data_IF_871793983449
#
_entry.id   IF_871793983449
#
_cell.length_a   1.000
_cell.length_b   1.000
_cell.length_c   1.000
_cell.angle_alpha   90.00
_cell.angle_beta   90.00
_cell.angle_gamma   90.00
#
_symmetry.space_group_name_H-M   'P 1'
#
loop_
_entity.id
_entity.type
_entity.pdbx_description
1 polymer ?
#
# COMPACT_ATOMS: atom_id res chain seq x y z
N UNK A 1 -21.86 12.99 8.16
CA UNK A 1 -20.99 12.12 9.38
C UNK A 1 -20.60 12.84 10.54
N UNK A 2 -20.41 12.99 11.37
CA UNK A 2 -20.01 13.47 12.54
C UNK A 2 -18.42 12.97 13.18
N UNK A 3 -17.55 13.58 13.49
CA UNK A 3 -15.97 13.66 14.24
C UNK A 3 -16.08 13.15 15.28
N UNK A 4 -16.25 12.01 15.93
CA UNK A 4 -15.79 11.73 17.60
C UNK A 4 -14.76 12.18 17.99
N UNK A 5 -13.87 11.64 17.01
CA UNK A 5 -12.57 11.89 17.23
C UNK A 5 -11.93 13.38 17.66
N UNK A 6 -12.05 13.94 16.75
CA UNK A 6 -12.06 15.21 16.42
C UNK A 6 -12.37 16.49 17.53
N UNK A 7 -14.23 16.50 17.58
CA UNK A 7 -14.56 16.59 18.79
C UNK A 7 -14.33 16.64 19.83
N UNK A 8 -13.69 15.36 20.14
CA UNK A 8 -13.44 15.04 21.46
C UNK A 8 -12.46 15.85 21.68
N UNK A 9 -11.17 15.39 20.63
CA UNK A 9 -9.99 16.51 21.06
C UNK A 9 -9.48 17.89 20.89
N UNK A 10 -10.80 18.42 20.17
CA UNK A 10 -10.84 20.16 20.29
C UNK A 10 -11.66 20.53 21.21
N UNK A 11 -12.96 19.84 21.81
CA UNK A 11 -13.39 20.33 23.61
C UNK A 11 -12.51 19.94 24.58
N UNK A 12 -11.51 18.99 24.52
CA UNK A 12 -10.55 18.75 25.17
C UNK A 12 -9.76 19.77 25.48
N UNK A 13 -9.11 20.07 24.57
CA UNK A 13 -7.97 21.48 24.32
C UNK A 13 -8.97 22.51 24.83
N UNK A 14 -9.86 22.72 23.97
CA UNK A 14 -10.35 24.19 24.65
C UNK A 14 -10.53 24.53 26.22
N UNK A 15 -10.61 23.18 26.78
CA UNK A 15 -10.72 23.03 28.51
C UNK A 15 -9.68 23.66 29.17
N UNK A 16 -8.43 23.40 28.78
CA UNK A 16 -7.16 23.87 28.92
C UNK A 16 -6.94 22.91 30.48
N UNK A 17 -7.16 21.93 29.85
CA UNK A 17 -7.17 21.08 31.33
C UNK A 17 -5.25 20.74 32.00
N UNK A 18 -5.40 20.76 33.77
CA UNK A 18 -4.32 20.23 34.20
C UNK A 18 -3.72 19.16 33.72
N UNK A 19 -2.80 19.00 32.64
CA UNK A 19 -2.80 17.53 32.11
C UNK A 19 -1.05 17.23 33.19
N UNK A 20 -1.94 15.78 34.58
CA UNK A 20 -0.57 15.14 34.82
C UNK A 20 -0.64 13.64 34.71
N UNK A 21 -0.80 13.60 33.09
CA UNK A 21 -0.90 11.91 32.14
C UNK A 21 0.09 12.23 30.83
N UNK A 22 0.31 11.43 30.32
CA UNK A 22 1.36 11.32 29.17
C UNK A 22 0.08 11.89 28.10
N UNK A 23 0.80 12.74 27.23
CA UNK A 23 2.61 12.85 26.84
C UNK A 23 2.98 13.67 27.39
N UNK A 24 4.14 13.96 27.96
CA UNK A 24 5.40 14.69 28.44
C UNK A 24 5.35 15.81 28.47
N UNK A 25 5.16 16.27 27.35
CA UNK A 25 5.21 17.90 26.76
C UNK A 25 3.66 18.22 27.11
N UNK A 26 2.41 18.12 27.65
CA UNK A 26 1.76 18.55 28.73
C UNK A 26 0.99 19.52 27.34
N UNK A 27 0.74 19.44 26.42
CA UNK A 27 -0.53 20.15 25.35
C UNK A 27 0.38 21.00 25.07
N UNK A 28 1.78 21.21 25.47
CA UNK A 28 2.21 22.94 25.56
C UNK A 28 3.43 22.46 23.97
N UNK A 29 3.43 23.52 23.33
CA UNK A 29 4.62 24.11 22.66
C UNK A 29 6.06 24.02 22.52
N UNK A 30 6.88 23.66 21.81
CA UNK A 30 8.16 24.51 21.57
C UNK A 30 8.68 25.95 20.99
N UNK A 31 7.99 26.25 20.52
CA UNK A 31 8.34 27.62 19.82
C UNK A 31 8.48 27.16 18.19
N UNK A 32 7.75 26.48 17.96
CA UNK A 32 7.62 25.93 16.65
C UNK A 32 6.41 25.58 15.51
N UNK A 33 6.17 25.53 14.09
CA UNK A 33 5.60 25.48 13.48
C UNK A 33 3.87 24.19 13.89
N UNK A 34 5.09 22.97 14.57
CA UNK A 34 3.79 22.14 15.21
C UNK A 34 3.10 22.31 16.55
N UNK A 35 3.36 23.85 16.81
CA UNK A 35 2.61 23.92 18.33
C UNK A 35 1.30 24.33 18.73
N UNK A 36 0.74 24.51 17.00
CA UNK A 36 -1.09 23.89 17.06
C UNK A 36 -1.34 22.58 17.19
N UNK A 37 -0.80 21.47 17.29
CA UNK A 37 -0.51 19.89 17.49
C UNK A 37 -0.19 19.59 18.74
N UNK A 38 0.29 20.04 19.98
CA UNK A 38 0.66 19.77 20.64
C UNK A 38 -0.94 19.89 21.93
N UNK A 39 -2.01 20.94 21.78
CA UNK A 39 -3.11 20.62 22.47
C UNK A 39 -4.07 19.43 22.11
N UNK A 40 -3.70 18.87 20.95
CA UNK A 40 -4.55 17.77 20.81
C UNK A 40 -3.84 16.49 20.57
N UNK A 41 -2.99 16.38 21.17
CA UNK A 41 -1.92 15.14 21.23
C UNK A 41 -2.20 14.44 22.66
N UNK A 42 -3.06 13.44 22.92
CA UNK A 42 -3.39 12.83 24.09
C UNK A 42 -3.11 11.36 24.14
N UNK A 43 -3.30 10.94 25.11
CA UNK A 43 -3.27 9.58 25.55
C UNK A 43 -4.54 9.03 26.00
N UNK A 44 -4.73 7.48 26.08
CA UNK A 44 -6.00 7.17 26.43
C UNK A 44 -6.58 7.69 28.09
N UNK A 45 -7.38 8.70 27.65
CA UNK A 45 -7.49 9.18 29.06
C UNK A 45 -9.17 9.10 29.10
N UNK A 46 -9.70 9.47 30.38
CA UNK A 46 -11.58 9.10 30.15
C UNK A 46 -12.31 10.07 29.16
N UNK A 47 -13.03 9.23 28.16
CA UNK A 47 -13.45 9.63 26.92
C UNK A 47 -13.05 9.54 26.53
N UNK A 48 -11.45 9.33 26.18
CA UNK A 48 -10.86 9.21 24.48
C UNK A 48 -10.50 8.39 23.96
N UNK A 49 -10.96 7.13 24.64
CA UNK A 49 -11.74 5.68 23.96
C UNK A 49 -9.50 4.92 24.42
N UNK A 50 -10.00 3.50 24.03
CA UNK A 50 -8.35 3.11 23.40
C UNK A 50 -8.37 2.10 21.99
N UNK A 51 -7.18 2.02 21.24
CA UNK A 51 -7.57 2.05 19.57
C UNK A 51 -7.99 0.49 19.94
N UNK A 52 -7.71 -0.45 20.79
CA UNK A 52 -7.74 -2.09 20.72
C UNK A 52 -8.50 -2.29 21.32
N UNK A 53 -9.01 -1.77 22.68
CA UNK A 53 -10.50 -2.17 23.15
C UNK A 53 -11.35 -0.95 23.25
N UNK A 54 -11.75 -0.39 21.94
CA UNK A 54 -12.44 0.36 21.25
C UNK A 54 -13.80 0.32 21.67
N UNK A 55 -14.73 1.23 22.52
CA UNK A 55 -15.88 0.69 22.89
C UNK A 55 -16.98 2.46 22.90
N UNK A 56 -15.60 3.46 22.56
CA UNK A 56 -16.65 5.01 22.55
C UNK A 56 -16.08 5.23 21.29
N UNK A 57 -15.87 7.05 21.49
CA UNK A 57 -15.22 7.80 20.47
C UNK A 57 -14.58 7.10 18.85
N UNK A 58 -13.58 6.06 19.10
CA UNK A 58 -13.04 5.41 18.63
C UNK A 58 -13.41 4.41 17.64
N UNK A 59 -14.71 3.62 18.60
CA UNK A 59 -15.51 2.92 18.29
C UNK A 59 -16.68 3.32 16.93
N UNK A 60 -16.62 4.36 17.29
CA UNK A 60 -17.72 5.43 16.56
C UNK A 60 -17.54 5.69 15.34
N UNK A 61 -16.26 6.14 15.36
CA UNK A 61 -15.51 6.58 14.29
C UNK A 61 -15.58 5.54 13.19
N UNK A 62 -15.18 4.53 13.43
CA UNK A 62 -14.73 2.92 12.73
C UNK A 62 -15.81 3.11 12.27
N UNK A 63 -17.11 2.86 13.32
CA UNK A 63 -18.56 2.14 12.85
C UNK A 63 -18.83 3.58 11.03
N UNK A 64 -18.53 4.81 11.31
CA UNK A 64 -18.84 5.53 10.03
C UNK A 64 -17.95 5.35 9.24
N UNK A 65 -16.81 4.86 9.45
CA UNK A 65 -15.86 4.34 7.91
C UNK A 65 -16.80 2.75 7.34
N UNK A 66 -16.77 1.46 8.41
CA UNK A 66 -17.71 0.31 7.71
C UNK A 66 -18.97 0.94 7.59
N UNK A 67 -19.44 1.59 7.68
CA UNK A 67 -21.04 2.28 7.07
C UNK A 67 -20.79 2.71 5.41
N UNK A 68 -19.64 3.67 5.44
CA UNK A 68 -19.31 4.21 4.36
C UNK A 68 -18.82 3.38 3.20
N UNK A 69 -17.73 2.32 3.48
CA UNK A 69 -17.37 1.12 2.93
C UNK A 69 -18.52 -0.19 2.52
N UNK A 70 -19.37 -0.47 2.69
CA UNK A 70 -20.32 -1.09 3.27
C UNK A 70 -19.32 -2.43 3.54
N UNK A 71 -18.63 -2.52 4.91
CA UNK A 71 -17.87 -3.52 5.09
C UNK A 71 -18.45 -3.69 6.59
N UNK A 72 -18.26 -5.03 6.99
CA UNK A 72 -18.88 -5.64 8.15
C UNK A 72 -18.21 -5.25 9.78
N UNK A 73 -16.94 -4.77 9.35
CA UNK A 73 -15.84 -3.99 9.72
C UNK A 73 -14.86 -3.20 9.58
N UNK A 74 -14.55 -2.05 10.18
CA UNK A 74 -13.83 -1.36 9.54
C UNK A 74 -12.73 -1.10 11.31
N UNK A 75 -11.18 -1.45 11.15
CA UNK A 75 -10.39 -0.86 12.14
C UNK A 75 -9.15 0.28 11.74
N UNK A 76 -8.90 1.26 12.19
CA UNK A 76 -8.30 1.86 12.43
C UNK A 76 -6.57 1.36 12.47
N UNK A 77 -5.86 1.65 11.96
CA UNK A 77 -4.38 1.71 11.68
C UNK A 77 -3.54 3.24 12.01
N UNK A 78 -2.57 3.55 12.87
CA UNK A 78 -1.78 4.17 12.80
C UNK A 78 -0.30 4.11 12.50
N UNK A 79 0.10 2.65 11.90
CA UNK A 79 1.15 2.47 11.22
C UNK A 79 0.68 1.86 10.10
N UNK A 80 0.28 2.78 9.52
CA UNK A 80 0.19 2.25 8.20
C UNK A 80 -0.26 0.97 7.49
N UNK A 81 -0.75 0.34 6.66
CA UNK A 81 -0.84 -0.36 5.82
C UNK A 81 -0.13 -1.92 6.42
N UNK A 82 1.24 -1.43 6.89
CA UNK A 82 1.93 -2.92 7.58
C UNK A 82 1.24 -3.38 8.31
N UNK A 83 0.77 -2.28 9.52
CA UNK A 83 0.17 -2.99 10.77
C UNK A 83 -1.20 -3.77 10.03
N UNK A 84 -2.03 -3.18 9.13
CA UNK A 84 -3.13 -4.35 8.25
C UNK A 84 -2.58 -5.18 7.64
N UNK A 85 -1.46 -4.83 6.84
CA UNK A 85 -1.14 -6.44 6.48
C UNK A 85 -0.98 -7.82 7.34
N UNK A 86 -0.23 -7.07 8.42
CA UNK A 86 0.90 -8.05 9.77
C UNK A 86 -1.13 -8.67 10.25
N UNK A 87 -2.19 -8.07 10.45
CA UNK A 87 -3.26 -8.20 11.41
C UNK A 87 -4.08 -8.90 10.10
N UNK A 88 -4.44 -9.11 8.83
CA UNK A 88 -4.84 -9.84 8.00
C UNK A 88 -4.05 -10.82 7.85
N UNK A 89 -2.81 -11.36 8.10
CA UNK A 89 -2.26 -12.71 7.73
C UNK A 89 -2.21 -13.13 9.32
N UNK A 90 -2.59 -12.66 10.65
CA UNK A 90 -2.60 -13.36 11.74
C UNK A 90 -4.04 -13.96 11.76
N UNK A 91 -4.72 -13.13 11.19
CA UNK A 91 -6.01 -13.40 10.91
C UNK A 91 -6.89 -14.90 10.49
N UNK A 92 -5.48 -15.31 9.15
CA UNK A 92 -5.54 -16.12 8.31
C UNK A 92 -5.22 -17.54 9.31
N UNK A 93 -3.56 -17.53 10.12
CA UNK A 93 -2.96 -18.00 10.39
C UNK A 93 -3.68 -19.18 11.60
N UNK A 94 -4.73 -19.17 12.26
CA UNK A 94 -5.63 -20.02 12.87
C UNK A 94 -6.00 -21.28 11.44
N UNK A 95 -6.47 -20.40 10.68
CA UNK A 95 -7.43 -21.28 9.54
C UNK A 95 -6.48 -21.78 8.92
N UNK A 96 -5.78 -20.72 8.31
CA UNK A 96 -5.25 -21.36 7.00
C UNK A 96 -3.60 -21.19 7.12
N UNK A 97 -2.09 -22.02 6.96
CA UNK A 97 -1.31 -21.62 7.35
C UNK A 97 -0.39 -21.30 6.20
N UNK A 98 -1.11 -21.82 5.08
CA UNK A 98 -0.38 -21.73 3.38
C UNK A 98 -1.53 -20.66 2.92
N UNK A 99 -0.87 -19.78 2.17
CA UNK A 99 -0.59 -18.52 1.60
C UNK A 99 -0.34 -18.57 0.15
N UNK A 100 -1.66 -18.50 -0.86
CA UNK A 100 -1.33 -18.26 -2.17
C UNK A 100 -0.65 -17.14 -2.20
N UNK A 101 0.21 -16.55 -2.80
CA UNK A 101 0.30 -14.85 -2.81
C UNK A 101 1.23 -14.60 -4.06
N UNK A 102 0.38 -13.49 -4.67
CA UNK A 102 0.94 -13.09 -6.01
C UNK A 102 2.04 -12.73 -6.13
N UNK A 103 3.31 -12.42 -7.09
CA UNK A 103 4.60 -12.21 -6.49
C UNK A 103 5.09 -11.03 -6.25
N UNK A 104 4.16 -9.76 -6.55
CA UNK A 104 4.18 -8.62 -6.65
C UNK A 104 4.05 -7.93 -5.24
N UNK A 105 4.08 -8.90 -3.93
CA UNK A 105 3.71 -8.07 -2.48
C UNK A 105 4.53 -7.28 -2.04
N UNK A 106 4.05 -6.88 -1.25
CA UNK A 106 4.86 -5.62 -0.79
C UNK A 106 5.54 -6.07 0.38
N UNK A 107 6.89 -5.86 0.99
CA UNK A 107 7.97 -6.08 2.08
C UNK A 107 7.32 -6.28 3.36
N UNK A 108 5.99 -5.65 3.31
CA UNK A 108 5.27 -5.84 4.77
C UNK A 108 4.55 -7.07 4.92
N UNK A 109 4.17 -7.98 3.51
CA UNK A 109 3.52 -9.38 3.74
C UNK A 109 4.85 -10.08 4.22
N UNK A 110 6.09 -10.07 3.50
CA UNK A 110 7.52 -10.75 3.47
C UNK A 110 7.99 -10.76 5.03
N UNK A 111 7.63 -9.46 5.75
CA UNK A 111 8.34 -10.09 7.24
C UNK A 111 7.05 -10.34 8.42
N UNK A 112 5.28 -10.05 7.71
CA UNK A 112 4.46 -11.05 8.18
C UNK A 112 5.00 -12.21 8.33
N UNK A 113 4.60 -12.78 7.20
CA UNK A 113 4.95 -14.15 6.86
C UNK A 113 6.09 -14.89 7.74
N UNK A 114 7.24 -14.38 7.64
CA UNK A 114 8.56 -14.54 8.45
C UNK A 114 8.16 -14.79 10.28
N UNK A 115 7.50 -13.31 10.96
CA UNK A 115 7.23 -13.31 11.75
C UNK A 115 6.05 -13.85 12.11
N UNK A 116 5.31 -14.62 11.55
CA UNK A 116 4.11 -15.43 11.61
C UNK A 116 4.27 -16.75 11.35
N UNK A 117 5.03 -16.97 10.71
CA UNK A 117 5.82 -18.84 10.63
C UNK A 117 5.03 -19.04 9.18
N UNK A 118 4.61 -18.57 8.40
CA UNK A 118 3.81 -18.77 6.91
C UNK A 118 4.29 -19.78 6.22
N UNK A 119 3.31 -20.43 5.36
CA UNK A 119 3.98 -21.42 4.19
C UNK A 119 3.39 -20.66 2.88
N UNK A 120 4.38 -19.66 2.53
CA UNK A 120 4.00 -18.52 1.14
C UNK A 120 4.54 -19.85 0.04
N UNK A 121 3.62 -19.76 -0.55
CA UNK A 121 3.33 -20.72 -2.17
C UNK A 121 3.14 -19.14 -3.31
N UNK A 122 4.08 -19.31 -4.43
CA UNK A 122 4.14 -18.07 -5.12
C UNK A 122 3.31 -18.07 -6.64
N UNK A 123 2.64 -17.23 -6.51
CA UNK A 123 1.87 -17.02 -7.98
C UNK A 123 2.76 -16.16 -8.89
N UNK A 124 3.27 -16.43 -9.64
CA UNK A 124 3.79 -15.63 -10.83
C UNK A 124 3.11 -14.80 -11.49
N UNK A 125 2.91 -13.55 -11.74
CA UNK A 125 2.57 -12.79 -13.08
C UNK A 125 2.71 -12.92 -14.20
N UNK A 126 2.25 -12.40 -15.23
CA UNK A 126 2.45 -11.88 -16.45
C UNK A 126 2.74 -10.43 -16.43
N UNK A 127 4.34 -10.25 -16.48
CA UNK A 127 4.57 -9.13 -16.34
C UNK A 127 4.59 -8.31 -17.45
N UNK A 128 3.87 -7.04 -17.03
CA UNK A 128 3.94 -6.03 -18.12
C UNK A 128 4.49 -4.44 -17.76
N UNK A 129 5.18 -4.11 -16.62
CA UNK A 129 5.61 -3.08 -16.30
C UNK A 129 7.13 -3.40 -15.49
N UNK A 130 7.88 -4.08 -16.12
CA UNK A 130 9.29 -4.77 -15.09
C UNK A 130 8.55 -5.38 -13.67
N UNK A 131 9.30 -5.23 -13.01
CA UNK A 131 8.98 -6.04 -11.64
C UNK A 131 7.60 -5.36 -10.93
N UNK A 132 7.38 -3.84 -11.49
CA UNK A 132 6.58 -2.64 -11.09
C UNK A 132 4.80 -3.59 -11.15
N UNK A 133 4.51 -4.05 -12.03
CA UNK A 133 3.17 -4.60 -12.41
C UNK A 133 3.23 -5.55 -13.42
N UNK A 134 1.97 -6.61 -12.99
CA UNK A 134 1.99 -7.69 -13.67
C UNK A 134 0.22 -8.02 -13.36
N UNK A 135 -0.05 -8.93 -14.48
CA UNK A 135 -1.36 -9.42 -14.76
C UNK A 135 -1.50 -10.76 -13.95
N UNK A 136 -2.37 -11.01 -13.18
CA UNK A 136 -2.63 -12.40 -12.30
C UNK A 136 -4.30 -12.61 -13.34
N UNK A 137 -4.02 -13.76 -13.74
CA UNK A 137 -5.83 -13.97 -13.95
C UNK A 137 -6.48 -14.82 -12.83
N UNK A 138 -7.88 -15.28 -13.19
CA UNK A 138 -8.70 -15.98 -12.28
C UNK A 138 -8.71 -17.37 -12.73
N UNK A 139 -8.56 -17.79 -13.80
CA UNK A 139 -7.67 -19.09 -14.10
C UNK A 139 -6.54 -18.95 -13.29
N UNK A 140 -5.19 -18.31 -13.40
CA UNK A 140 -4.08 -18.87 -12.47
C UNK A 140 -4.43 -19.03 -11.13
N UNK A 141 -5.45 -18.58 -10.48
CA UNK A 141 -5.69 -18.18 -9.32
C UNK A 141 -5.99 -19.95 -8.95
N UNK A 142 -7.30 -20.47 -9.97
CA UNK A 142 -7.69 -21.70 -9.89
C UNK A 142 -6.59 -22.81 -9.73
N UNK A 143 -6.53 -22.99 -10.37
CA UNK A 143 -5.01 -23.51 -11.33
C UNK A 143 -3.82 -23.92 -10.09
N UNK A 144 -3.33 -22.70 -9.23
CA UNK A 144 -2.87 -22.90 -7.91
C UNK A 144 -3.60 -23.60 -6.53
N UNK A 145 -4.74 -23.01 -6.81
CA UNK A 145 -5.66 -23.92 -5.83
C UNK A 145 -5.64 -25.28 -5.75
N UNK A 146 -6.61 -25.55 -7.11
CA UNK A 146 -6.13 -27.06 -7.54
C UNK A 146 -5.02 -28.22 -7.48
N UNK A 147 -4.11 -27.24 -7.10
CA UNK A 147 -2.61 -28.08 -7.37
C UNK A 147 -2.11 -28.50 -5.52
N UNK A 148 -3.47 -28.04 -4.47
CA UNK A 148 -2.98 -28.65 -3.91
C UNK A 148 -4.14 -28.92 -2.89
N UNK A 149 -4.48 -29.84 -2.46
CA UNK A 149 -5.46 -30.36 -0.86
C UNK A 149 -5.65 -29.30 0.13
N UNK A 150 -4.63 -28.88 0.49
CA UNK A 150 -4.56 -28.27 1.98
C UNK A 150 -5.26 -26.79 1.81
N UNK A 151 -6.16 -26.36 2.87
CA UNK A 151 -6.71 -25.12 2.88
C UNK A 151 -5.82 -23.89 2.86
N UNK A 152 -5.93 -22.85 2.00
CA UNK A 152 -4.77 -21.63 1.89
C UNK A 152 -5.74 -20.43 1.87
N UNK A 153 -5.29 -19.20 2.21
CA UNK A 153 -6.08 -17.90 1.75
C UNK A 153 -5.29 -17.54 0.67
N UNK A 154 -6.14 -16.77 -0.16
CA UNK A 154 -5.21 -15.88 -1.21
C UNK A 154 -4.77 -14.84 -1.21
N UNK A 155 -3.76 -14.24 -1.45
CA UNK A 155 -3.30 -13.00 -1.04
C UNK A 155 -2.62 -11.95 -2.40
N UNK A 156 -3.45 -11.16 -2.49
CA UNK A 156 -3.52 -10.43 -3.94
C UNK A 156 -3.05 -8.68 -3.58
N UNK A 157 -1.73 -8.17 -4.42
CA UNK A 157 -2.17 -6.34 -4.39
C UNK A 157 -2.49 -6.09 -5.49
N UNK A 158 -3.42 -4.76 -5.37
CA UNK A 158 -4.31 -4.49 -6.62
C UNK A 158 -4.94 -2.86 -5.81
N UNK A 159 -4.80 -1.84 -6.34
CA UNK A 159 -3.60 -1.94 -7.28
C UNK A 159 -2.35 -1.92 -7.44
N UNK A 160 -1.49 -2.38 -8.19
CA UNK A 160 -0.07 -2.18 -8.24
C UNK A 160 0.60 -0.92 -8.22
N UNK A 161 2.01 -1.07 -8.32
CA UNK A 161 3.05 0.51 -8.66
C UNK A 161 2.68 1.00 -9.16
N UNK A 162 2.08 0.56 -10.62
CA UNK A 162 1.84 1.51 -12.07
C UNK A 162 0.42 2.09 -12.03
N UNK A 163 -0.53 1.49 -11.00
CA UNK A 163 -1.59 1.53 -10.99
C UNK A 163 -2.39 0.57 -12.08
N UNK A 164 -2.28 -0.61 -12.18
CA UNK A 164 -3.22 -1.39 -12.42
C UNK A 164 -3.52 -2.13 -11.65
N UNK A 165 -5.62 -2.72 -12.08
CA UNK A 165 -5.92 -3.22 -10.82
C UNK A 165 -6.20 -4.79 -11.86
N UNK A 166 -6.43 -5.95 -10.27
CA UNK A 166 -6.68 -7.32 -10.82
C UNK A 166 -8.13 -7.23 -11.30
N UNK A 167 -8.46 -8.29 -11.79
CA UNK A 167 -9.84 -8.67 -11.81
C UNK A 167 -10.31 -8.98 -10.36
N UNK A 168 -10.37 -8.11 -8.87
CA UNK A 168 -10.75 -8.60 -7.60
C UNK A 168 -12.02 -9.58 -8.02
N UNK A 169 -13.16 -9.18 -8.55
CA UNK A 169 -14.30 -9.83 -8.75
C UNK A 169 -14.47 -11.62 -9.30
N UNK A 170 -13.56 -11.47 -10.37
CA UNK A 170 -13.42 -12.58 -10.78
C UNK A 170 -12.75 -14.02 -9.97
N UNK A 171 -11.58 -13.46 -9.18
CA UNK A 171 -10.50 -13.87 -8.45
C UNK A 171 -11.28 -14.13 -7.22
N UNK A 172 -11.98 -13.22 -6.43
CA UNK A 172 -12.99 -13.55 -5.58
C UNK A 172 -13.83 -14.42 -5.66
N UNK A 173 -14.68 -14.68 -6.40
CA UNK A 173 -15.20 -16.01 -7.15
C UNK A 173 -14.80 -17.20 -7.79
N UNK A 174 -13.44 -17.15 -7.64
CA UNK A 174 -12.68 -18.25 -7.86
C UNK A 174 -12.44 -18.99 -6.34
N UNK A 175 -12.00 -18.11 -6.02
CA UNK A 175 -11.47 -17.85 -4.52
C UNK A 175 -12.60 -18.71 -3.24
N UNK A 176 -13.78 -17.86 -3.34
CA UNK A 176 -15.45 -18.44 -2.72
C UNK A 176 -15.46 -19.93 -3.41
N UNK A 177 -15.26 -20.48 -4.51
CA UNK A 177 -15.50 -21.60 -5.14
C UNK A 177 -14.90 -23.10 -4.07
N UNK A 178 -13.32 -21.93 -4.24
CA UNK A 178 -12.61 -22.91 -3.18
C UNK A 178 -12.47 -22.96 -1.52
N UNK A 179 -13.63 -22.03 -1.32
CA UNK A 179 -13.39 -22.06 0.38
C UNK A 179 -11.97 -21.22 0.66
N UNK A 180 -11.58 -20.95 -0.57
CA UNK A 180 -10.39 -19.88 0.40
C UNK A 180 -10.86 -18.40 0.77
N UNK A 181 -10.31 -17.65 1.58
CA UNK A 181 -10.45 -16.45 1.66
C UNK A 181 -9.32 -15.72 1.19
N UNK A 182 -10.17 -14.55 0.27
CA UNK A 182 -9.08 -13.55 -0.45
C UNK A 182 -8.84 -11.99 0.06
N UNK A 183 -7.45 -12.31 0.64
CA UNK A 183 -6.92 -10.51 1.32
C UNK A 183 -6.25 -10.01 -0.02
N UNK A 184 -6.41 -8.81 0.32
CA UNK A 184 -6.26 -7.75 -1.11
C UNK A 184 -5.67 -6.36 0.08
N UNK A 185 -4.30 -6.09 -0.57
CA UNK A 185 -3.55 -5.31 -0.20
C UNK A 185 -3.92 -4.25 -1.22
N UNK A 186 -5.14 -3.27 -1.14
CA UNK A 186 -5.19 -1.82 -1.68
C UNK A 186 -4.82 -0.64 -1.27
N UNK A 187 -2.91 -0.97 -0.74
CA UNK A 187 -2.61 0.51 -0.10
C UNK A 187 -2.57 1.25 -0.98
N UNK A 188 -2.73 1.34 -2.58
CA UNK A 188 -2.70 2.36 -3.54
C UNK A 188 -4.55 2.59 -3.89
N UNK A 189 -5.30 2.22 -2.98
CA UNK A 189 -6.57 2.35 -4.02
C UNK A 189 -7.44 2.25 -3.18
N UNK A 190 -7.46 3.41 -1.63
CA UNK A 190 -8.44 3.71 -0.62
C UNK A 190 -9.31 4.66 -1.17
N UNK A 191 -9.27 5.08 -2.02
CA UNK A 191 -10.13 6.21 -3.00
C UNK A 191 -11.65 5.38 -3.90
N UNK A 192 -10.85 4.21 -4.34
CA UNK A 192 -11.98 3.42 -5.11
C UNK A 192 -13.15 3.08 -4.74
N UNK A 193 -13.10 3.51 -3.40
CA UNK A 193 -14.74 3.14 -2.84
C UNK A 193 -15.71 4.62 -3.51
N UNK A 194 -14.76 5.08 -3.54
CA UNK A 194 -15.71 6.88 -4.26
C UNK A 194 -16.16 6.58 -5.39
N UNK A 195 -15.95 5.72 -6.48
CA UNK A 195 -15.79 4.90 -7.81
C UNK A 195 -18.14 4.73 -7.84
N UNK A 196 -18.34 4.81 -8.51
CA UNK A 196 -20.29 4.64 -8.72
C UNK A 196 -20.46 4.16 -10.16
N UNK A 197 -20.54 1.95 -9.92
CA UNK A 197 -20.70 1.36 -8.71
C UNK A 197 -18.53 1.54 -8.37
N UNK A 198 -18.68 1.03 -7.05
CA UNK A 198 -17.41 0.41 -6.10
C UNK A 198 -16.54 -0.06 -6.57
N UNK A 199 -15.72 0.35 -7.02
CA UNK A 199 -14.15 -0.61 -7.33
C UNK A 199 -13.94 -1.03 -5.67
N UNK A 200 -13.98 -0.35 -5.11
CA UNK A 200 -13.51 -1.32 -4.10
C UNK A 200 -13.22 -2.52 -3.60
N UNK A 201 -12.31 -2.99 -3.35
CA UNK A 201 -12.15 -4.88 -3.03
C UNK A 201 -13.13 -5.06 -2.30
N UNK A 202 -13.59 -5.24 -1.16
CA UNK A 202 -14.56 -5.64 -0.58
C UNK A 202 -15.95 -5.20 -1.51
N UNK A 203 -16.60 -4.77 -1.84
CA UNK A 203 -17.65 -4.37 -2.76
C UNK A 203 -17.37 -5.67 -4.34
N UNK A 204 -15.95 -5.71 -4.46
CA UNK A 204 -15.70 -6.78 -5.50
C UNK A 204 -15.67 -8.05 -4.81
N UNK A 205 -15.92 -8.43 -3.37
CA UNK A 205 -16.10 -9.74 -2.98
C UNK A 205 -14.72 -10.30 -2.27
N UNK A 206 -13.86 -9.24 -1.93
CA UNK A 206 -13.00 -9.91 -0.73
C UNK A 206 -12.99 -9.83 0.26
N UNK A 207 -12.80 -10.73 1.04
CA UNK A 207 -13.02 -10.94 2.26
C UNK A 207 -12.17 -10.09 3.47
N UNK A 208 -11.26 -9.68 3.18
CA UNK A 208 -9.52 -8.64 3.94
C UNK A 208 -9.36 -8.00 3.09
N UNK A 209 -9.35 -6.65 3.32
CA UNK A 209 -8.83 -5.80 2.63
C UNK A 209 -8.15 -4.45 3.55
N UNK A 210 -6.81 -3.85 3.10
CA UNK A 210 -5.96 -3.03 4.08
C UNK A 210 -6.07 -1.54 2.93
N UNK A 211 -6.20 -0.55 3.33
CA UNK A 211 -6.03 0.96 2.47
C UNK A 211 -4.67 1.43 3.37
N UNK A 212 -3.92 2.38 2.69
CA UNK A 212 -2.96 3.29 2.77
C UNK A 212 -4.33 4.66 2.52
N UNK A 213 -4.91 5.18 3.35
CA UNK A 213 -5.79 6.43 3.84
C UNK A 213 -4.47 7.37 2.96
N UNK A 214 -3.41 7.64 3.78
CA UNK A 214 -2.39 8.21 3.55
C UNK A 214 -2.11 8.57 2.14
N UNK A 215 -2.08 7.75 1.21
CA UNK A 215 -1.82 7.65 -0.23
C UNK A 215 -2.40 8.20 -1.30
N UNK A 216 -3.83 8.20 -1.26
CA UNK A 216 -5.02 8.34 -2.09
C UNK A 216 -5.90 9.68 -1.06
N UNK A 217 -6.08 9.32 -0.06
CA UNK A 217 -7.05 10.27 0.37
C UNK A 217 -6.31 11.43 2.05
N UNK A 218 -6.99 12.45 1.78
CA UNK A 218 -6.46 13.68 2.46
C UNK A 218 -6.30 12.93 3.87
N UNK A 219 -5.57 12.41 4.71
CA UNK A 219 -5.14 11.88 5.76
C UNK A 219 -3.24 11.83 6.12
N UNK A 220 -3.50 12.26 7.42
CA UNK A 220 -1.80 12.22 7.59
C UNK A 220 -1.19 10.83 7.38
N UNK A 221 0.49 10.73 7.24
CA UNK A 221 0.76 9.80 6.64
C UNK A 221 0.96 8.80 8.05
N UNK A 222 0.85 7.66 7.90
CA UNK A 222 0.47 6.67 9.13
C UNK A 222 -0.69 5.88 9.31
N UNK A 223 -1.73 7.04 8.57
CA UNK A 223 -3.04 6.30 8.68
C UNK A 223 -2.98 5.53 7.96
N UNK A 224 -4.09 4.55 8.10
CA UNK A 224 -4.85 3.13 7.26
C UNK A 224 -5.90 2.64 7.74
N UNK A 225 -6.70 1.54 7.19
CA UNK A 225 -8.03 1.57 7.32
C UNK A 225 -7.63 -0.46 7.32
N UNK A 226 -8.33 -1.02 7.97
CA UNK A 226 -8.26 -2.75 7.87
C UNK A 226 -10.02 -2.72 7.65
N UNK A 227 -10.17 -3.29 6.69
CA UNK A 227 -11.35 -3.59 5.73
C UNK A 227 -12.01 -4.91 6.35
N UNK A 228 -13.48 -5.76 6.62
CA UNK A 228 -13.45 -6.90 6.66
C UNK A 228 -14.96 -7.29 6.19
N UNK A 229 -14.75 -7.81 5.27
CA UNK A 229 -16.42 -8.28 5.01
C UNK A 229 -17.30 -9.20 5.40
N UNK A 230 -16.44 -9.74 6.69
CA UNK A 230 -17.31 -10.96 7.46
C UNK A 230 -17.30 -10.55 8.82
N UNK A 231 -18.38 -11.11 9.69
CA UNK A 231 -18.66 -10.14 10.93
C UNK A 231 -17.25 -10.70 12.05
N UNK A 232 -17.29 -12.47 11.75
CA UNK A 232 -15.90 -13.07 11.98
C UNK A 232 -14.44 -12.85 12.28
N UNK A 233 -14.45 -12.28 10.93
CA UNK A 233 -13.28 -11.28 11.05
C UNK A 233 -12.99 -10.02 11.72
N UNK A 234 -14.32 -8.89 11.53
CA UNK A 234 -14.42 -7.96 12.50
C UNK A 234 -14.18 -8.00 13.69
N UNK A 235 -15.26 -9.30 14.52
CA UNK A 235 -14.62 -9.28 15.79
C UNK A 235 -12.93 -9.91 16.42
N UNK A 236 -12.54 -10.29 15.64
CA UNK A 236 -10.99 -10.79 15.99
C UNK A 236 -9.89 -9.27 15.46
N UNK A 237 -10.17 -8.45 14.69
CA UNK A 237 -9.45 -7.73 14.24
C UNK A 237 -8.58 -7.18 15.16
N UNK A 238 -9.12 -6.42 15.72
CA UNK A 238 -8.43 -5.04 16.97
C UNK A 238 -7.55 -6.38 18.07
N UNK A 239 -8.06 -7.49 18.42
CA UNK A 239 -6.84 -8.55 18.92
C UNK A 239 -5.83 -9.16 18.57
N UNK A 240 -6.01 -9.42 17.18
CA UNK A 240 -5.27 -9.64 15.83
C UNK A 240 -3.78 -8.59 15.91
N UNK A 241 -4.49 -7.12 15.45
CA UNK A 241 -3.92 -6.28 15.42
C UNK A 241 -2.88 -5.58 16.95
N UNK A 242 -3.62 -5.54 18.07
CA UNK A 242 -2.84 -5.61 19.88
C UNK A 242 -1.51 -6.54 19.48
N UNK A 243 -1.29 -7.00 18.71
CA UNK A 243 -0.13 -8.28 18.59
C UNK A 243 1.10 -7.51 18.14
N UNK A 244 0.96 -6.62 17.36
CA UNK A 244 1.99 -6.12 16.45
C UNK A 244 2.03 -4.66 16.81
N UNK A 245 0.28 -3.67 16.96
CA UNK A 245 0.82 -2.65 17.42
C UNK A 245 1.11 -2.04 18.30
N UNK A 246 1.42 -0.77 18.79
CA UNK A 246 1.86 -0.29 19.93
C UNK A 246 0.67 0.41 20.81
N UNK A 247 0.34 0.16 21.65
CA UNK A 247 -0.37 0.44 23.02
C UNK A 247 -0.89 2.10 22.84
N UNK A 248 0.12 2.50 22.62
CA UNK A 248 0.55 4.30 22.27
C UNK A 248 0.07 4.95 21.09
N UNK A 249 -1.35 4.79 20.71
CA UNK A 249 -1.26 5.36 19.27
C UNK A 249 -1.92 6.30 18.85
N UNK A 250 -1.26 7.18 17.95
CA UNK A 250 -1.10 9.10 17.79
C UNK A 250 -3.16 9.20 17.87
N UNK A 251 -3.00 10.08 18.61
CA UNK A 251 -4.46 10.17 18.72
C UNK A 251 -4.71 11.24 17.49
N UNK A 252 -3.40 12.28 17.22
CA UNK A 252 -3.54 13.01 15.84
C UNK A 252 -3.84 12.71 14.64
N UNK A 253 -3.25 11.03 14.31
CA UNK A 253 -3.82 9.85 13.77
C UNK A 253 -5.11 9.92 13.26
N UNK A 254 -5.42 9.25 14.41
CA UNK A 254 -6.95 8.84 14.49
C UNK A 254 -7.77 9.93 14.00
N UNK A 255 -8.10 11.17 14.56
CA UNK A 255 -8.70 12.33 13.88
C UNK A 255 -8.24 12.51 12.61
N UNK A 256 -7.06 12.21 12.46
CA UNK A 256 -7.01 12.70 10.79
C UNK A 256 -7.76 11.23 10.06
N UNK A 257 -7.81 10.08 10.31
CA UNK A 257 -8.51 9.14 9.61
C UNK A 257 -10.43 9.43 10.09
N UNK A 258 -10.48 10.31 11.53
CA UNK A 258 -12.05 10.43 11.66
C UNK A 258 -12.54 11.51 11.03
N UNK A 259 -11.90 12.53 10.35
CA UNK A 259 -11.90 13.74 9.25
C UNK A 259 -11.69 13.10 8.24
N UNK A 260 -11.17 12.23 7.48
CA UNK A 260 -11.19 11.40 6.16
C UNK A 260 -12.33 11.26 6.05
N UNK A 261 -13.20 10.50 6.87
CA UNK A 261 -14.38 9.87 6.61
C UNK A 261 -15.31 10.74 6.23
N UNK A 262 -15.60 12.20 7.04
CA UNK A 262 -16.17 13.24 6.55
C UNK A 262 -15.51 13.76 4.96
N UNK A 263 -14.98 13.90 4.71
CA UNK A 263 -13.99 14.14 3.59
C UNK A 263 -15.03 13.36 2.38
N UNK A 264 -14.73 11.66 2.66
CA UNK A 264 -15.33 10.76 1.55
C UNK A 264 -16.39 11.30 1.68
N UNK A 265 -17.24 11.33 2.34
CA UNK A 265 -19.10 10.99 2.67
C UNK A 265 -19.32 12.96 1.74
N UNK A 266 -18.74 13.71 2.12
CA UNK A 266 -19.17 15.03 1.70
C UNK A 266 -18.62 15.58 0.33
N UNK A 267 -17.48 15.39 0.28
CA UNK A 267 -16.57 16.23 -0.99
C UNK A 267 -15.89 15.02 -1.78
N UNK A 268 -15.76 13.43 -1.58
CA UNK A 268 -14.57 12.81 -2.12
C UNK A 268 -15.24 12.56 -3.40
N UNK A 269 -16.15 12.24 -3.75
CA UNK A 269 -17.05 11.90 -5.15
C UNK A 269 -16.98 12.93 -6.23
N UNK A 270 -17.28 14.22 -5.44
CA UNK A 270 -17.09 15.77 -6.51
C UNK A 270 -15.22 15.20 -6.57
N UNK A 271 -14.47 15.01 -5.94
CA UNK A 271 -12.93 15.65 -6.28
C UNK A 271 -12.76 14.41 -7.18
N UNK A 272 -12.74 13.40 -7.00
CA UNK A 272 -12.07 12.24 -7.35
C UNK A 272 -12.84 12.49 -9.09
N UNK A 273 -14.43 13.17 -9.27
CA UNK A 273 -14.93 13.32 -10.74
C UNK A 273 -14.08 14.26 -11.01
N UNK A 274 -13.84 15.82 -10.52
CA UNK A 274 -13.03 16.42 -10.81
C UNK A 274 -11.66 16.59 -11.72
N UNK A 275 -10.87 15.53 -10.32
CA UNK A 275 -9.35 15.32 -11.05
C UNK A 275 -9.16 14.54 -12.24
N UNK A 276 -10.12 13.43 -11.83
CA UNK A 276 -9.91 12.11 -13.13
C UNK A 276 -10.38 12.84 -14.63
N UNK A 277 -11.26 13.81 -14.17
CA UNK A 277 -11.36 14.20 -15.64
C UNK A 277 -10.45 15.32 -15.54
N UNK A 278 -9.93 16.01 -15.48
CA UNK A 278 -8.28 16.98 -15.77
C UNK A 278 -7.72 16.17 -15.70
N UNK A 279 -7.29 14.96 -15.51
CA UNK A 279 -6.32 13.93 -15.68
C UNK A 279 -6.51 13.31 -17.06
N UNK A 280 -7.60 13.03 -17.45
CA UNK A 280 -8.19 12.76 -18.66
C UNK A 280 -7.49 13.69 -19.84
N UNK A 281 -7.68 14.51 -19.46
CA UNK A 281 -8.11 16.20 -20.53
C UNK A 281 -6.07 16.06 -20.44
N UNK A 282 -5.90 16.35 -19.56
CA UNK A 282 -3.87 16.52 -19.86
C UNK A 282 -2.98 14.91 -20.39
N UNK A 283 -3.66 14.02 -20.13
CA UNK A 283 -3.25 12.66 -21.18
C UNK A 283 -3.42 13.05 -22.56
N UNK A 284 -4.82 13.42 -22.48
CA UNK A 284 -5.19 13.72 -23.92
C UNK A 284 -3.77 15.24 -24.43
N UNK A 285 -3.94 15.86 -24.13
CA UNK A 285 -3.17 17.15 -24.41
C UNK A 285 -1.68 16.92 -24.59
N UNK A 286 -1.06 15.77 -23.68
CA UNK A 286 0.21 15.37 -23.63
C UNK A 286 1.02 14.11 -24.44
N UNK A 287 -0.58 14.08 -25.26
CA UNK A 287 0.06 12.53 -26.09
C UNK A 287 0.19 12.56 -27.58
N UNK A 288 0.60 13.93 -28.09
CA UNK A 288 1.92 14.16 -28.95
C UNK A 288 2.85 13.95 -28.11
N UNK A 289 3.45 13.98 -27.30
CA UNK A 289 4.46 13.53 -26.39
C UNK A 289 4.81 12.80 -25.37
N UNK A 290 3.96 12.56 -24.87
CA UNK A 290 3.97 11.30 -23.61
C UNK A 290 3.09 10.15 -23.70
N UNK A 291 3.74 8.97 -23.67
CA UNK A 291 3.01 8.00 -23.43
C UNK A 291 2.51 7.76 -22.12
N UNK A 292 1.50 7.31 -21.54
CA UNK A 292 0.84 6.68 -20.06
C UNK A 292 0.26 5.11 -20.34
N UNK A 293 1.17 5.00 -18.79
CA UNK A 293 0.77 3.51 -18.58
C UNK A 293 -0.48 3.14 -18.16
N UNK A 294 -1.87 1.97 -19.01
CA UNK A 294 -3.11 2.32 -18.61
C UNK A 294 -2.98 1.93 -17.09
N UNK A 295 -3.96 2.36 -16.12
CA UNK A 295 -4.54 1.86 -14.79
C UNK A 295 -5.29 2.78 -14.30
N UNK A 296 -5.62 2.79 -12.69
CA UNK A 296 -6.61 3.62 -12.32
C UNK A 296 -6.18 4.59 -12.54
N UNK A 297 -7.52 5.66 -12.48
CA UNK A 297 -6.90 7.24 -12.82
C UNK A 297 -5.95 7.98 -12.43
N UNK A 298 -6.10 7.78 -10.89
CA UNK A 298 -5.21 8.87 -10.07
C UNK A 298 -3.59 8.51 -10.61
N UNK A 299 -3.35 7.49 -10.66
CA UNK A 299 -1.62 7.17 -10.82
C UNK A 299 -1.79 7.76 -12.63
N UNK A 300 -1.10 8.42 -12.70
CA UNK A 300 -0.27 9.11 -13.49
C UNK A 300 0.88 9.19 -13.95
N UNK A 301 0.87 7.53 -14.46
CA UNK A 301 2.58 6.98 -14.98
C UNK A 301 2.81 6.97 -16.51
N UNK A 302 3.97 7.73 -16.42
CA UNK A 302 4.62 8.22 -17.39
C UNK A 302 5.29 6.68 -17.97
N UNK A 303 4.81 6.51 -19.55
CA UNK A 303 6.24 5.20 -20.45
C UNK A 303 7.26 5.93 -20.66
N UNK A 304 8.21 6.77 -19.74
CA UNK A 304 8.80 7.70 -20.15
C UNK A 304 10.14 7.20 -21.13
N UNK A 305 10.76 5.91 -20.94
CA UNK A 305 11.66 5.21 -21.93
C UNK A 305 10.91 5.46 -23.32
N UNK A 306 9.54 4.92 -23.32
CA UNK A 306 8.91 5.17 -24.76
C UNK A 306 8.42 6.11 -25.41
N UNK A 307 8.82 7.14 -24.37
CA UNK A 307 8.81 8.62 -24.70
C UNK A 307 9.89 9.52 -24.95
N UNK A 308 10.81 8.35 -25.34
CA UNK A 308 12.38 8.94 -25.67
C UNK A 308 13.06 9.75 -24.08
N UNK A 309 13.07 9.50 -23.06
CA UNK A 309 13.60 9.65 -21.94
C UNK A 309 13.58 8.80 -21.37
N UNK A 310 14.54 8.45 -19.96
CA UNK A 310 14.86 7.82 -18.72
C UNK A 310 13.54 8.52 -17.89
N UNK A 311 12.95 7.49 -17.56
CA UNK A 311 12.43 7.92 -16.06
C UNK A 311 12.69 8.89 -14.95
N UNK A 312 14.16 8.19 -14.71
CA UNK A 312 15.04 8.88 -13.51
C UNK A 312 15.26 10.50 -13.61
N UNK A 313 15.71 10.25 -15.39
CA UNK A 313 16.18 11.77 -15.92
C UNK A 313 14.25 12.75 -15.92
N UNK A 314 13.92 12.33 -16.22
CA UNK A 314 12.25 12.77 -16.10
C UNK A 314 11.90 13.23 -14.71
N UNK A 315 12.18 12.45 -13.66
CA UNK A 315 11.80 13.28 -12.67
C UNK A 315 13.06 13.85 -11.65
N UNK A 316 14.08 13.80 -12.22
CA UNK A 316 15.01 15.01 -12.39
C UNK A 316 14.69 16.12 -12.62
N UNK A 317 14.41 16.44 -13.67
CA UNK A 317 13.67 17.41 -14.54
C UNK A 317 12.44 18.38 -13.79
N UNK A 318 11.51 16.97 -13.92
CA UNK A 318 10.39 17.48 -12.58
C UNK A 318 11.14 18.13 -11.48
N UNK A 319 11.50 17.63 -10.30
CA UNK A 319 12.14 18.05 -9.11
C UNK A 319 12.97 19.48 -9.41
N UNK A 320 13.74 19.78 -10.81
CA UNK A 320 14.30 21.04 -10.95
C UNK A 320 12.97 21.99 -11.32
N UNK A 321 11.85 21.68 -11.62
CA UNK A 321 10.22 22.73 -11.95
C UNK A 321 10.00 22.46 -10.08
N UNK A 322 10.37 21.90 -9.08
CA UNK A 322 9.67 22.13 -7.51
C UNK A 322 8.36 20.89 -7.89
N UNK A 323 8.35 19.61 -8.43
CA UNK A 323 7.35 18.89 -8.63
C UNK A 323 8.60 17.27 -8.14
N UNK A 324 7.54 17.04 -7.17
CA UNK A 324 8.28 15.32 -6.50
C UNK A 324 7.51 14.12 -7.44
N UNK A 325 8.21 13.21 -7.92
CA UNK A 325 7.35 12.25 -8.15
C UNK A 325 7.46 10.87 -7.06
N UNK A 326 6.12 10.01 -7.02
CA UNK A 326 6.17 8.95 -6.39
C UNK A 326 7.36 8.17 -6.43
N UNK A 327 7.25 7.63 -7.56
CA UNK A 327 8.68 6.68 -8.07
C UNK A 327 9.22 7.30 -9.60
N UNK A 328 10.54 6.50 -9.98
CA UNK A 328 11.19 7.02 -10.90
C UNK A 328 12.17 5.90 -10.99
N UNK A 329 11.96 4.73 -12.22
CA UNK A 329 13.16 3.80 -12.56
C UNK A 329 13.84 4.66 -14.32
N UNK A 330 14.24 3.79 -15.15
CA UNK A 330 15.16 3.51 -16.36
C UNK A 330 13.53 4.09 -17.25
N UNK A 331 12.47 3.20 -17.04
CA UNK A 331 11.64 2.87 -17.89
C UNK A 331 10.00 3.62 -17.45
N UNK A 332 9.92 4.28 -16.58
CA UNK A 332 8.83 4.59 -15.79
C UNK A 332 9.26 5.80 -14.63
N UNK A 333 8.15 6.63 -14.87
CA UNK A 333 8.02 7.71 -13.73
C UNK A 333 6.55 7.74 -13.35
N UNK A 334 6.27 7.41 -12.09
CA UNK A 334 4.86 7.81 -11.35
C UNK A 334 4.53 9.00 -10.61
N UNK A 335 3.65 9.64 -10.61
CA UNK A 335 3.15 10.88 -9.84
C UNK A 335 1.87 10.20 -9.66
N UNK A 336 1.37 10.43 -8.17
CA UNK A 336 0.02 9.93 -7.53
C UNK A 336 -0.64 11.10 -7.27
N UNK A 337 -2.05 11.27 -7.90
CA UNK A 337 -2.32 12.83 -7.36
C UNK A 337 -3.85 11.86 -7.18
N UNK A 338 -3.49 12.97 -5.37
CA UNK A 338 -4.63 12.69 -4.19
C UNK A 338 -6.18 13.33 -5.18
N UNK A 339 -7.59 12.81 -4.29
CA UNK A 339 -8.60 13.24 -4.78
C UNK A 339 -8.49 15.31 -4.69
N UNK A 340 -7.49 15.58 -3.32
CA UNK A 340 -7.50 16.90 -3.29
C UNK A 340 -6.98 17.71 -4.47
N UNK A 341 -6.14 17.15 -5.23
CA UNK A 341 -5.18 17.81 -6.55
C UNK A 341 -6.54 18.74 -6.98
N UNK A 342 -5.58 20.20 -7.05
CA UNK A 342 -6.41 21.30 -8.03
C UNK A 342 -5.96 21.01 -9.35
N UNK A 343 -6.91 21.81 -9.62
CA UNK A 343 -6.58 22.22 -11.15
C UNK A 343 -5.41 23.10 -11.95
N UNK A 344 -4.91 23.65 -10.76
CA UNK A 344 -3.54 24.62 -10.73
C UNK A 344 -2.38 23.91 -10.80
N UNK A 345 -2.65 22.76 -10.06
CA UNK A 345 -1.98 21.87 -9.91
C UNK A 345 -0.77 20.69 -10.95
N UNK A 346 -2.12 20.55 -11.59
CA UNK A 346 -2.62 19.70 -13.18
C UNK A 346 -2.28 20.41 -13.84
N UNK A 347 -2.55 22.04 -14.27
CA UNK A 347 -1.69 22.63 -15.51
C UNK A 347 -0.27 22.91 -15.18
N UNK A 348 -0.28 23.45 -14.08
CA UNK A 348 1.53 23.38 -13.53
C UNK A 348 2.14 22.10 -14.11
N UNK A 349 1.66 21.08 -13.70
CA UNK A 349 2.19 19.79 -14.46
C UNK A 349 2.45 19.74 -15.98
N UNK A 350 0.91 19.76 -16.44
CA UNK A 350 0.74 19.93 -18.06
C UNK A 350 1.93 21.14 -18.42
N UNK A 351 2.26 22.16 -18.30
CA UNK A 351 3.11 23.02 -18.57
C UNK A 351 4.08 22.76 -18.48
N UNK A 352 4.88 22.08 -17.55
CA UNK A 352 6.24 21.50 -16.87
C UNK A 352 6.53 20.54 -18.09
N UNK A 353 5.64 19.34 -18.03
CA UNK A 353 5.88 18.21 -19.45
C UNK A 353 6.40 18.55 -20.19
N UNK A 354 5.25 19.27 -20.40
CA UNK A 354 5.53 20.42 -22.14
C UNK A 354 7.10 21.14 -22.45
N UNK A 355 7.37 21.85 -21.63
CA UNK A 355 8.85 21.92 -21.48
C UNK A 355 9.80 21.02 -21.62
N UNK A 356 9.37 20.14 -20.76
CA UNK A 356 10.69 18.95 -20.90
C UNK A 356 10.79 18.14 -22.14
N UNK A 357 9.26 17.72 -22.40
CA UNK A 357 9.22 17.40 -23.93
C UNK A 357 10.23 17.65 -25.12
N UNK A 358 11.43 19.19 -24.76
CA UNK A 358 11.77 19.49 -25.76
C UNK A 358 13.27 18.91 -25.89
N UNK A 359 13.51 17.94 -24.46
CA UNK A 359 14.70 17.43 -24.51
C UNK A 359 14.43 15.76 -24.79
N UNK A 360 13.65 15.54 -25.11
CA UNK A 360 13.59 13.66 -25.26
C UNK A 360 14.69 13.67 -26.66
N UNK A 361 14.82 12.45 -26.70
CA UNK A 361 15.74 11.74 -27.39
C UNK A 361 14.70 10.84 -28.04
N UNK A 362 15.33 9.67 -28.46
CA UNK A 362 14.84 8.26 -29.34
C UNK A 362 13.89 7.70 -28.41
N UNK A 363 12.20 7.03 -28.81
CA UNK A 363 12.23 6.09 -28.11
C UNK A 363 12.22 4.74 -27.79
N UNK A 364 12.54 3.86 -26.29
CA UNK A 364 13.12 3.17 -26.60
C UNK A 364 11.96 2.38 -25.75
N UNK A 365 12.07 1.11 -26.57
CA UNK A 365 10.91 -0.24 -25.29
C UNK A 365 11.33 -0.54 -24.72
N UNK A 366 10.86 -0.65 -23.57
CA UNK A 366 11.45 -1.95 -22.54
C UNK A 366 11.51 -2.98 -22.77
N UNK A 367 12.72 -3.31 -22.27
CA UNK A 367 13.29 -4.93 -22.34
C UNK A 367 11.83 -5.72 -21.48
N UNK A 368 12.10 -6.75 -22.22
CA UNK A 368 11.14 -8.12 -21.82
C UNK A 368 11.59 -8.34 -20.36
N UNK A 369 10.61 -8.53 -19.60
CA UNK A 369 11.00 -9.31 -17.78
C UNK A 369 9.99 -10.21 -17.72
N UNK A 370 10.55 -10.88 -17.29
CA UNK A 370 10.78 -11.94 -16.03
C UNK A 370 11.10 -11.78 -15.06
N UNK A 371 10.78 -12.52 -13.81
CA UNK A 371 11.22 -13.13 -12.65
C UNK A 371 11.34 -14.58 -12.67
N UNK A 372 12.94 -14.91 -12.52
CA UNK A 372 13.10 -16.52 -12.54
C UNK A 372 12.21 -17.17 -10.99
N UNK A 373 12.03 -18.35 -10.87
CA UNK A 373 11.76 -19.18 -9.88
C UNK A 373 12.38 -19.66 -9.25
N UNK A 374 13.13 -18.96 -8.30
CA UNK A 374 13.94 -19.39 -7.29
C UNK A 374 13.86 -20.87 -7.01
N UNK A 375 14.74 -21.67 -6.05
CA UNK A 375 14.64 -22.80 -5.44
C UNK A 375 14.51 -22.00 -4.12
N UNK A 376 13.44 -22.69 -3.15
CA UNK A 376 13.40 -22.20 -2.38
C UNK A 376 14.28 -23.76 -1.30
N UNK A 377 15.16 -22.98 -0.77
CA UNK A 377 16.13 -24.03 0.56
C UNK A 377 15.57 -24.35 1.71
N UNK A 378 15.19 -23.37 2.44
CA UNK A 378 14.56 -23.53 3.75
C UNK A 378 13.58 -22.48 3.91
N UNK A 379 12.71 -22.26 5.02
CA UNK A 379 11.78 -21.43 5.41
C UNK A 379 12.28 -19.98 5.30
N UNK A 380 11.23 -19.08 4.91
CA UNK A 380 11.67 -17.49 5.27
C UNK A 380 11.89 -17.19 6.63
N UNK A 381 11.84 -17.78 7.19
CA UNK A 381 11.72 -17.27 8.99
C UNK A 381 12.91 -17.77 9.33
N UNK A 382 13.41 -19.01 9.05
CA UNK A 382 15.05 -19.47 9.46
C UNK A 382 16.23 -18.50 8.64
N UNK A 383 15.23 -18.17 6.87
CA UNK A 383 16.82 -17.18 6.84
C UNK A 383 16.91 -16.54 6.89
N UNK A 384 15.61 -16.05 7.51
CA UNK A 384 15.22 -13.94 7.68
C UNK A 384 15.61 -13.56 9.32
N UNK A 385 15.81 -14.69 10.37
CA UNK A 385 15.59 -14.75 11.47
C UNK A 385 17.26 -15.65 11.81
N UNK A 386 17.84 -15.89 11.03
CA UNK A 386 19.35 -16.98 11.15
C UNK A 386 20.63 -15.96 11.40
N UNK A 387 21.95 -16.11 10.97
CA UNK A 387 22.80 -15.34 11.21
C UNK A 387 23.29 -15.37 9.54
N UNK A 388 23.26 -14.23 9.18
CA UNK A 388 23.26 -13.63 7.60
C UNK A 388 24.85 -12.69 7.94
N UNK A 389 25.29 -12.61 6.28
CA UNK A 389 26.21 -11.36 6.18
C UNK A 389 26.02 -10.75 4.80
N UNK A 390 26.24 -9.33 4.77
CA UNK A 390 25.69 -8.36 3.85
C UNK A 390 26.97 -8.87 2.48
N UNK A 391 26.72 -9.14 1.32
CA UNK A 391 27.47 -9.22 -0.06
C UNK A 391 27.07 -8.85 -1.26
N UNK A 392 28.32 -7.90 -2.13
CA UNK A 392 28.06 -7.76 -3.06
C UNK A 392 27.63 -8.31 -4.05
N UNK A 393 26.66 -7.91 -4.84
CA UNK A 393 25.53 -8.44 -5.79
C UNK A 393 26.06 -9.58 -6.53
N UNK A 394 27.22 -9.67 -7.10
CA UNK A 394 27.96 -10.11 -7.66
C UNK A 394 28.52 -11.18 -6.96
N UNK A 395 28.87 -11.36 -5.58
CA UNK A 395 29.22 -12.62 -4.92
C UNK A 395 28.27 -13.45 -4.37
N UNK A 396 26.80 -13.09 -4.40
CA UNK A 396 25.27 -13.47 -4.11
C UNK A 396 25.28 -14.99 -4.94
N UNK A 397 25.57 -14.90 -6.02
CA UNK A 397 25.33 -16.08 -7.01
C UNK A 397 25.66 -17.70 -5.76
N UNK A 398 24.60 -18.46 -6.21
CA UNK A 398 24.08 -19.79 -5.35
C UNK A 398 24.30 -19.38 -4.04
N UNK A 399 24.02 -18.39 -3.47
CA UNK A 399 23.86 -18.03 -2.01
C UNK A 399 22.28 -17.84 -1.64
N UNK A 400 22.05 -18.49 -0.64
CA UNK A 400 20.61 -18.31 0.57
C UNK A 400 20.84 -17.01 0.51
N UNK A 401 19.60 -16.53 0.04
CA UNK A 401 18.93 -15.05 0.44
C UNK A 401 18.59 -15.25 1.96
N UNK A 402 19.22 -14.45 2.95
CA UNK A 402 18.50 -13.77 3.94
C UNK A 402 17.63 -12.38 4.27
N UNK A 403 17.92 -11.65 3.51
CA UNK A 403 16.99 -10.33 3.90
C UNK A 403 15.79 -10.71 3.38
N UNK A 404 14.53 -9.36 3.74
CA UNK A 404 13.53 -9.54 3.81
C UNK A 404 13.62 -8.04 3.05
N UNK A 405 15.24 -7.02 3.37
CA UNK A 405 15.25 -5.81 2.95
C UNK A 405 15.07 -6.17 1.56
N UNK A 406 14.14 -4.95 0.68
CA UNK A 406 14.14 -4.72 -0.44
C UNK A 406 14.04 -3.63 -0.59
N UNK A 407 14.50 -2.87 -2.13
CA UNK A 407 14.70 -1.23 -2.15
C UNK A 407 13.46 -0.85 -1.73
N UNK A 408 12.98 0.52 -1.45
CA UNK A 408 12.00 1.45 -1.31
C UNK A 408 12.11 2.48 -1.62
N UNK A 409 11.39 2.66 -3.08
CA UNK A 409 10.23 2.17 -3.42
C UNK A 409 10.69 1.40 -4.72
N UNK A 410 10.48 0.35 -4.91
CA UNK A 410 8.84 -0.04 -5.43
C UNK A 410 8.83 -1.01 -3.65
N UNK A 411 9.81 -1.48 -3.23
CA UNK A 411 9.64 -3.00 -2.27
C UNK A 411 8.84 -3.92 -2.15
N UNK A 412 8.98 -4.52 -3.58
CA UNK A 412 9.36 -5.44 -4.38
C UNK A 412 10.46 -6.77 -4.38
N UNK A 413 10.09 -7.79 -3.90
CA UNK A 413 11.38 -8.59 -4.02
C UNK A 413 11.49 -9.30 -5.15
N UNK A 414 13.00 -8.94 -5.38
CA UNK A 414 13.35 -9.69 -6.72
C UNK A 414 13.47 -11.24 -5.80
N UNK A 415 14.04 -11.55 -5.14
CA UNK A 415 14.49 -12.87 -4.18
C UNK A 415 13.55 -12.90 -2.42
N UNK A 416 13.51 -13.52 -1.81
CA UNK A 416 13.31 -13.61 -1.02
C UNK A 416 13.69 -14.40 0.10
N UNK A 417 13.76 -14.38 1.39
CA UNK A 417 14.55 -14.89 2.29
C UNK A 417 14.69 -16.80 2.18
N UNK A 418 15.32 -17.21 2.14
CA UNK A 418 15.41 -18.88 1.60
C UNK A 418 15.37 -18.80 0.75
N UNK A 419 15.16 -18.42 -0.26
CA UNK A 419 15.64 -18.30 -1.95
C UNK A 419 17.18 -19.10 -2.01
N UNK A 420 17.36 -19.58 -3.37
CA UNK A 420 18.88 -19.43 -3.45
C UNK A 420 18.92 -18.25 -4.93
N UNK A 421 19.66 -17.69 -4.87
CA UNK A 421 20.04 -16.37 -5.79
C UNK A 421 20.39 -16.89 -7.25
N UNK A 422 20.29 -17.08 -8.28
CA UNK A 422 20.26 -17.57 -9.46
C UNK A 422 21.16 -15.98 -9.89
N UNK A 423 21.70 -16.41 -11.13
CA UNK A 423 22.57 -15.59 -12.17
C UNK A 423 21.66 -14.68 -12.98
N UNK A 424 20.12 -14.83 -12.81
CA UNK A 424 19.01 -14.47 -13.44
C UNK A 424 18.46 -13.45 -12.32
N UNK A 425 18.99 -13.79 -11.10
CA UNK A 425 18.44 -12.74 -9.60
C UNK A 425 19.52 -11.65 -10.11
N UNK A 426 20.37 -11.83 -10.20
CA UNK A 426 21.73 -10.77 -10.26
C UNK A 426 21.86 -10.08 -11.24
N UNK A 427 21.52 -10.38 -12.77
CA UNK A 427 21.31 -9.73 -13.57
C UNK A 427 20.00 -8.39 -13.13
N UNK A 428 18.56 -8.74 -12.51
CA UNK A 428 17.71 -7.94 -11.94
C UNK A 428 18.31 -7.54 -10.95
N UNK A 429 18.95 -7.78 -10.18
CA UNK A 429 19.31 -6.81 -8.94
C UNK A 429 20.41 -5.82 -9.79
N UNK A 430 21.19 -5.69 -10.46
CA UNK A 430 21.95 -4.84 -11.50
C UNK A 430 20.70 -3.87 -11.99
N UNK A 431 19.94 -4.49 -13.08
CA UNK A 431 19.06 -3.45 -14.00
C UNK A 431 18.38 -2.34 -12.36
N UNK A 432 17.74 -3.12 -11.69
CA UNK A 432 17.53 -1.70 -10.21
C UNK A 432 18.55 -1.39 -8.80
N UNK A 433 19.63 -1.39 -9.39
CA UNK A 433 20.61 -0.52 -9.21
C UNK A 433 21.09 -0.95 -7.90
N UNK A 434 20.53 -2.32 -7.06
CA UNK A 434 20.90 -3.42 -6.10
C UNK A 434 22.29 -3.59 -5.64
N UNK A 435 23.47 -2.50 -4.73
CA UNK A 435 24.65 -2.92 -4.73
C UNK A 435 25.10 -4.09 -4.27
N UNK A 436 24.20 -4.37 -3.10
CA UNK A 436 24.52 -5.78 -2.04
C UNK A 436 23.36 -6.19 -1.92
N UNK A 437 23.62 -7.41 -1.40
CA UNK A 437 22.02 -8.11 -0.66
C UNK A 437 22.50 -9.12 0.56
N UNK A 438 21.68 -9.41 1.52
CA UNK A 438 21.91 -10.00 2.64
C UNK A 438 21.74 -11.91 2.40
N UNK A 439 22.81 -12.84 2.83
CA UNK A 439 22.74 -13.74 2.24
C UNK A 439 23.14 -14.67 4.31
N UNK A 440 22.27 -15.57 3.72
CA UNK A 440 22.50 -16.86 4.92
C UNK A 440 23.79 -17.07 5.09
N UNK A 441 24.71 -17.33 6.15
CA UNK A 441 26.01 -17.55 6.68
C UNK A 441 26.33 -19.36 6.52
#
# INVERSE_FOLDING_TARGET
>A
MHTPIYEFLTRYAAQDPLRMHMPGHKGRGLGSALDAAFPLDITEIPGADSLFDAAGIIAESEANAAAWYHTAGTVYSTAGSTLCIQTMLALMQQEHRRVLAVRNVHRAFLTASVLLGLEVEWIYPTYTGGILSGTVTPAQIAAALDASPTPACVYVTSPDYLGHCADIAGIAAVCHAHQAPLLVDNAHGAHLGLFSPSRHPIALGADLCCDSAHKMLPALTGCAYLHTSQPRYAARAKAAMSLFGSTSPSYLLLASLDLCNTYLEKHGAADLARVTAALTMLRQALSDCWRFYPGEPLHLTICAAESGMEGTELAQRLEGEGIFCEYADRDFTVLLCGCPTTLQELQRLQDALRRIAAFRGQPRQPEPFSLPVPEQVCSMRRAALGDYETVPVEAAADRICAGVHVPCPPAIPIAVSGERISGACINIFRRYGIPTVDVVK
#
